data_IF_592949071021
#
_entry.id   IF_592949071021
#
_cell.length_a   1.000
_cell.length_b   1.000
_cell.length_c   1.000
_cell.angle_alpha   90.00
_cell.angle_beta   90.00
_cell.angle_gamma   90.00
#
_symmetry.space_group_name_H-M   'P 1'
#
loop_
_entity.id
_entity.type
_entity.pdbx_description
1 polymer ?
#
# COMPACT_ATOMS: atom_id res chain seq x y z
N UNK A 1 -1.06 4.79 -9.28
CA UNK A 1 -3.37 4.92 -8.99
C UNK A 1 -3.10 6.42 -8.49
N UNK A 2 -4.65 6.49 -8.06
CA UNK A 2 -4.50 7.78 -7.58
C UNK A 2 -5.13 7.88 -6.14
N UNK A 3 -4.75 9.23 -5.76
CA UNK A 3 -4.93 9.47 -4.20
C UNK A 3 -5.67 10.84 -4.29
N UNK A 4 -6.27 11.24 -2.76
CA UNK A 4 -6.32 12.71 -2.74
C UNK A 4 -5.65 13.25 -2.59
N UNK A 5 -6.14 14.41 -3.43
CA UNK A 5 -4.80 15.58 -3.83
C UNK A 5 -4.30 15.30 -4.52
N UNK A 6 -3.63 13.97 -5.60
CA UNK A 6 -2.36 13.55 -5.88
C UNK A 6 -1.32 13.14 -4.86
N UNK A 7 -1.55 13.33 -3.62
CA UNK A 7 -1.06 13.34 -2.47
C UNK A 7 0.29 12.06 -2.39
N UNK A 8 0.40 11.43 -2.92
CA UNK A 8 0.97 9.92 -2.96
C UNK A 8 1.11 9.55 -1.62
N UNK A 9 1.04 9.43 -0.54
CA UNK A 9 1.69 9.14 0.58
C UNK A 9 2.45 8.04 1.20
N UNK A 10 2.62 7.17 -0.02
CA UNK A 10 2.97 6.10 -0.45
C UNK A 10 5.04 5.44 -0.86
N UNK A 11 5.14 4.36 -0.36
CA UNK A 11 6.42 3.97 -0.56
C UNK A 11 5.96 2.37 -0.53
N UNK A 12 6.67 2.09 -2.09
CA UNK A 12 6.46 0.21 -2.18
C UNK A 12 7.64 -0.19 -2.04
N UNK A 13 8.33 -1.23 -1.36
CA UNK A 13 9.21 -1.91 -1.33
C UNK A 13 9.26 -3.41 -1.83
N UNK A 14 10.08 -3.52 -2.99
CA UNK A 14 9.90 -5.52 -3.84
C UNK A 14 10.58 -6.02 -3.25
N UNK A 15 10.26 -6.80 -2.75
CA UNK A 15 11.07 -8.17 -2.00
C UNK A 15 10.97 -9.33 -2.97
N UNK A 16 12.44 -9.41 -3.80
CA UNK A 16 12.80 -10.59 -4.82
C UNK A 16 13.97 -11.10 -4.76
N UNK A 17 14.65 -10.65 -4.27
CA UNK A 17 15.95 -11.72 -4.14
C UNK A 17 15.86 -12.65 -2.59
N UNK A 18 16.45 -13.76 -2.60
CA UNK A 18 16.07 -15.15 -1.32
C UNK A 18 16.73 -14.27 -0.24
N UNK A 19 17.86 -13.19 -0.45
CA UNK A 19 18.27 -12.93 1.09
C UNK A 19 16.97 -11.92 1.64
N UNK A 20 15.99 -11.19 0.99
CA UNK A 20 14.82 -10.19 1.33
C UNK A 20 13.46 -10.52 1.65
N UNK A 21 13.67 -11.91 1.04
CA UNK A 21 12.46 -13.18 1.28
C UNK A 21 12.50 -13.43 2.55
N UNK A 22 13.77 -14.38 2.88
CA UNK A 22 14.08 -14.76 3.75
C UNK A 22 13.64 -13.70 5.05
N UNK A 23 14.26 -12.53 4.65
CA UNK A 23 14.02 -11.55 5.93
C UNK A 23 13.00 -11.21 6.14
N UNK A 24 11.57 -11.35 4.77
CA UNK A 24 10.18 -11.14 5.17
C UNK A 24 10.04 -12.38 6.02
N UNK A 25 10.15 -13.43 5.79
CA UNK A 25 9.95 -15.01 6.16
C UNK A 25 10.10 -14.66 7.85
N UNK A 26 11.32 -14.37 8.28
CA UNK A 26 11.86 -13.91 9.36
C UNK A 26 10.66 -12.90 10.40
N UNK A 27 10.32 -11.83 10.03
CA UNK A 27 8.89 -11.16 10.28
C UNK A 27 7.55 -11.32 11.06
N UNK A 28 7.84 -12.92 10.20
CA UNK A 28 6.20 -13.42 10.74
C UNK A 28 6.50 -14.81 11.47
N UNK A 29 7.52 -15.23 12.40
CA UNK A 29 7.71 -16.00 13.03
C UNK A 29 7.03 -16.35 14.37
N UNK A 30 7.04 -14.92 14.93
CA UNK A 30 6.09 -14.57 16.00
C UNK A 30 4.79 -14.42 15.87
N UNK A 31 3.84 -13.62 14.65
CA UNK A 31 2.70 -13.22 14.60
C UNK A 31 2.73 -14.23 13.22
N UNK A 32 1.74 -14.18 12.86
CA UNK A 32 1.13 -14.80 11.20
C UNK A 32 1.71 -15.80 10.78
N UNK A 33 2.83 -16.72 11.32
CA UNK A 33 3.22 -18.09 10.60
C UNK A 33 2.82 -18.31 9.91
N UNK A 34 1.27 -18.01 9.35
CA UNK A 34 0.71 -18.90 8.02
C UNK A 34 1.03 -17.88 7.14
N UNK A 35 1.71 -16.85 7.06
CA UNK A 35 1.86 -15.63 5.95
C UNK A 35 3.71 -16.60 5.74
N UNK A 36 4.25 -17.28 6.10
CA UNK A 36 5.78 -17.69 6.01
C UNK A 36 6.09 -18.08 4.66
N UNK A 37 5.02 -19.32 4.24
CA UNK A 37 5.72 -19.81 2.85
C UNK A 37 5.03 -18.83 2.02
N UNK A 38 4.05 -17.80 2.01
CA UNK A 38 3.85 -16.84 0.95
C UNK A 38 4.92 -15.85 0.94
N UNK A 39 5.90 -15.40 1.93
CA UNK A 39 7.01 -14.52 1.74
C UNK A 39 8.01 -15.44 1.10
N UNK A 40 8.22 -16.38 1.25
CA UNK A 40 9.40 -17.73 0.62
C UNK A 40 8.95 -18.03 -0.86
N UNK A 41 8.20 -18.17 -0.93
CA UNK A 41 7.76 -19.17 -2.49
C UNK A 41 7.03 -18.05 -3.34
N UNK A 42 6.66 -17.07 -3.16
CA UNK A 42 5.68 -16.32 -4.13
C UNK A 42 7.28 -15.71 -4.86
N UNK A 43 6.93 -15.32 -6.38
CA UNK A 43 7.63 -14.92 -6.99
C UNK A 43 8.38 -13.62 -6.46
N UNK A 44 7.43 -12.73 -6.70
CA UNK A 44 7.69 -11.31 -5.33
C UNK A 44 6.99 -10.94 -4.74
N UNK A 45 7.26 -10.08 -3.48
CA UNK A 45 6.24 -10.07 -2.51
C UNK A 45 6.27 -8.03 -2.27
N UNK A 46 5.24 -7.43 -2.60
CA UNK A 46 5.35 -5.42 -2.69
C UNK A 46 4.76 -5.35 -1.34
N UNK A 47 5.49 -5.19 -0.16
CA UNK A 47 5.72 -4.26 0.62
C UNK A 47 4.77 -2.94 1.04
N UNK A 48 3.17 -2.49 1.06
CA UNK A 48 2.75 -1.06 0.75
C UNK A 48 3.05 -0.58 2.20
N UNK A 49 3.72 0.97 1.89
CA UNK A 49 3.81 1.29 3.45
C UNK A 49 3.08 2.82 3.15
N UNK A 50 2.76 3.14 4.34
CA UNK A 50 2.27 4.87 4.26
C UNK A 50 3.35 5.91 4.98
N UNK A 51 3.28 6.83 4.63
CA UNK A 51 3.93 7.83 5.71
C UNK A 51 2.74 8.87 6.76
N UNK A 52 3.23 8.28 7.65
CA UNK A 52 2.68 8.42 8.96
C UNK A 52 2.27 9.82 9.38
N UNK A 53 3.27 10.56 9.29
CA UNK A 53 3.37 12.09 9.41
C UNK A 53 3.63 13.01 8.07
N UNK A 54 2.63 12.74 7.25
CA UNK A 54 2.21 13.63 5.97
C UNK A 54 2.30 15.17 6.26
N UNK A 55 3.12 15.64 5.46
CA UNK A 55 3.65 17.10 5.48
C UNK A 55 3.55 17.66 4.63
N UNK A 56 3.45 19.04 4.99
CA UNK A 56 3.74 20.39 3.57
C UNK A 56 5.02 20.35 2.33
N UNK A 57 5.98 19.46 3.51
CA UNK A 57 7.54 19.64 2.83
C UNK A 57 7.33 18.13 1.81
N UNK A 58 6.32 17.31 2.01
CA UNK A 58 6.03 16.03 1.44
C UNK A 58 4.87 16.58 0.07
N UNK A 59 3.81 16.91 0.68
CA UNK A 59 3.08 18.10 -0.98
C UNK A 59 3.67 19.00 -1.45
N UNK A 60 4.80 19.08 -1.09
CA UNK A 60 5.44 20.67 -1.67
C UNK A 60 5.82 19.67 -3.07
N UNK A 61 6.86 18.53 -2.56
CA UNK A 61 7.44 17.56 -4.00
C UNK A 61 6.30 17.19 -4.77
N UNK A 62 5.12 17.09 -4.61
CA UNK A 62 3.65 16.36 -5.73
C UNK A 62 3.67 17.76 -6.64
N UNK A 63 3.83 19.22 -6.03
CA UNK A 63 3.71 20.20 -6.52
C UNK A 63 4.47 20.31 -7.64
N UNK A 64 5.83 20.42 -7.06
CA UNK A 64 7.66 20.13 -7.70
C UNK A 64 7.38 19.52 -9.23
N UNK A 65 6.53 18.14 -9.22
CA UNK A 65 6.79 17.69 -10.20
C UNK A 65 5.46 17.86 -11.25
N UNK A 66 4.28 18.05 -10.19
CA UNK A 66 2.89 18.67 -10.80
C UNK A 66 3.71 20.06 -11.93
N UNK A 67 4.32 20.92 -11.27
CA UNK A 67 4.57 21.96 -12.07
C UNK A 67 5.57 21.87 -13.42
N UNK A 68 6.77 21.31 -13.25
CA UNK A 68 7.45 20.25 -13.77
C UNK A 68 7.42 19.98 -14.98
N UNK A 69 6.15 18.91 -14.82
CA UNK A 69 5.20 18.08 -15.89
C UNK A 69 4.46 19.05 -16.86
N UNK A 70 4.16 20.41 -16.38
CA UNK A 70 3.21 21.25 -16.78
C UNK A 70 1.86 20.84 -16.55
N UNK A 71 1.45 19.79 -15.72
CA UNK A 71 0.62 19.66 -14.92
C UNK A 71 -0.32 21.00 -14.55
N UNK A 72 0.54 21.40 -13.44
CA UNK A 72 -0.18 22.36 -12.79
C UNK A 72 0.89 24.03 -13.51
N UNK A 73 0.05 24.93 -13.84
CA UNK A 73 0.63 25.93 -13.92
C UNK A 73 1.15 26.74 -12.88
N UNK A 74 2.20 26.91 -12.95
CA UNK A 74 3.56 28.13 -11.69
C UNK A 74 2.82 28.78 -10.88
N UNK A 75 2.08 29.60 -11.31
CA UNK A 75 0.75 30.86 -10.97
C UNK A 75 0.19 30.18 -10.14
N UNK A 76 -0.42 29.33 -10.14
CA UNK A 76 -1.28 28.45 -9.25
C UNK A 76 -0.76 27.43 -8.37
N UNK A 77 0.75 27.44 -7.76
CA UNK A 77 1.30 26.39 -7.00
C UNK A 77 0.48 26.91 -5.54
N UNK A 78 0.83 27.90 -5.29
CA UNK A 78 0.21 28.77 -3.59
C UNK A 78 -0.67 28.53 -3.30
N UNK A 79 -1.90 28.64 -4.82
CA UNK A 79 -3.09 28.08 -4.43
C UNK A 79 -3.43 26.99 -4.17
N UNK A 80 -3.05 25.78 -4.87
CA UNK A 80 -2.57 24.42 -5.06
C UNK A 80 -2.20 24.32 -3.27
N UNK A 81 -1.07 24.45 -3.04
CA UNK A 81 -0.33 24.18 -1.56
C UNK A 81 -1.44 24.46 -1.18
N UNK A 82 -1.84 25.82 -0.61
CA UNK A 82 -3.24 25.94 0.19
C UNK A 82 -4.28 25.36 0.27
N UNK A 83 -5.03 24.77 -1.16
CA UNK A 83 -6.28 24.31 -0.99
C UNK A 83 -5.86 22.90 -0.92
N UNK A 84 -5.19 22.09 -1.35
CA UNK A 84 -4.52 20.81 -1.29
C UNK A 84 -4.39 20.40 0.54
N UNK A 85 -3.49 21.40 0.83
CA UNK A 85 -2.56 20.70 2.07
C UNK A 85 -4.04 21.02 3.09
N UNK A 86 -4.74 22.19 2.88
CA UNK A 86 -5.55 22.51 3.73
C UNK A 86 -6.90 21.14 4.09
N UNK A 87 -6.94 20.30 2.84
CA UNK A 87 -7.43 19.18 3.06
C UNK A 87 -6.70 17.94 3.81
N UNK A 88 -5.25 18.37 3.90
CA UNK A 88 -4.75 17.51 4.55
C UNK A 88 -4.52 17.87 6.46
N UNK A 89 -4.61 18.93 6.57
CA UNK A 89 -4.81 19.12 7.87
C UNK A 89 -6.37 19.03 8.62
N UNK A 90 -7.59 18.96 7.62
CA UNK A 90 -8.85 18.11 8.17
C UNK A 90 -8.64 16.66 8.13
N UNK A 91 -7.61 16.08 8.08
CA UNK A 91 -7.56 14.76 8.42
C UNK A 91 -6.20 14.44 9.42
N UNK A 92 -6.04 15.43 9.83
CA UNK A 92 -4.46 15.68 11.28
C UNK A 92 -5.53 15.86 12.03
N UNK A 93 -4.79 14.87 13.19
CA UNK A 93 -5.78 15.02 14.57
C UNK A 93 -5.31 16.15 15.19
N UNK A 94 -5.25 16.40 16.79
CA UNK A 94 -4.56 17.33 17.54
C UNK A 94 -3.33 17.04 17.94
N UNK A 95 -2.97 15.95 17.86
CA UNK A 95 -1.44 15.46 18.25
C UNK A 95 -0.46 15.58 16.47
N UNK A 96 -1.16 15.86 15.51
CA UNK A 96 -0.52 16.04 14.68
C UNK A 96 -0.60 14.60 13.77
N UNK A 97 -0.72 13.86 13.93
CA UNK A 97 -0.99 12.49 13.21
C UNK A 97 -2.23 12.69 12.02
N UNK A 98 -1.97 11.91 10.96
CA UNK A 98 -2.53 12.08 10.06
C UNK A 98 -2.53 10.52 9.00
N UNK A 99 -1.59 9.93 9.90
CA UNK A 99 -1.36 8.45 9.33
C UNK A 99 -2.74 7.58 9.11
N UNK A 100 -3.98 8.10 9.76
CA UNK A 100 -4.98 7.20 9.23
C UNK A 100 -5.57 7.39 8.03
N UNK A 101 -5.24 8.65 6.95
CA UNK A 101 -5.66 9.35 5.99
C UNK A 101 -5.09 8.66 5.27
N UNK A 102 -3.40 8.72 5.14
CA UNK A 102 -2.33 8.35 4.25
C UNK A 102 -2.08 6.85 4.40
N UNK A 103 -2.41 6.28 5.14
CA UNK A 103 -2.91 4.43 5.09
C UNK A 103 -3.98 4.18 4.30
N UNK A 104 -5.43 4.73 4.43
CA UNK A 104 -6.65 5.03 3.23
C UNK A 104 -6.11 5.19 1.78
N UNK A 105 -5.02 5.96 1.58
CA UNK A 105 -4.48 6.63 0.38
C UNK A 105 -3.58 4.92 -0.44
N UNK A 106 -2.79 4.94 0.72
CA UNK A 106 -2.04 3.33 0.33
C UNK A 106 -3.00 2.02 0.27
N UNK A 107 -4.12 1.96 0.65
CA UNK A 107 -5.05 1.12 0.53
C UNK A 107 -5.92 1.02 -0.98
N UNK A 108 -5.91 2.13 -1.45
CA UNK A 108 -6.59 2.28 -2.92
C UNK A 108 -5.22 2.18 -3.72
N UNK A 109 -4.04 2.34 -3.32
CA UNK A 109 -2.91 1.97 -4.38
C UNK A 109 -3.02 0.28 -4.76
N UNK A 110 -2.66 -0.54 -3.33
CA UNK A 110 -3.14 -2.02 -3.09
C UNK A 110 -4.40 -2.56 -4.12
N UNK A 111 -5.38 -2.21 -3.55
CA UNK A 111 -6.97 -2.38 -4.52
C UNK A 111 -6.47 -2.56 -6.24
N UNK A 112 -5.64 -1.06 -6.47
CA UNK A 112 -5.27 -1.13 -8.04
C UNK A 112 -4.61 -2.20 -8.40
N UNK A 113 -3.59 -2.54 -7.51
CA UNK A 113 -2.83 -3.39 -7.62
C UNK A 113 -2.94 -4.63 -8.05
N UNK A 114 -3.65 -5.24 -6.88
CA UNK A 114 -4.47 -6.77 -6.82
C UNK A 114 -5.84 -6.82 -8.39
N UNK A 115 -6.02 -5.48 -8.93
CA UNK A 115 -7.19 -5.42 -10.19
C UNK A 115 -6.03 -5.75 -11.15
N UNK A 116 -4.99 -4.86 -11.37
CA UNK A 116 -3.96 -5.31 -12.58
C UNK A 116 -3.60 -6.31 -12.48
N UNK A 117 -2.94 -6.93 -11.78
CA UNK A 117 -2.48 -8.30 -11.39
C UNK A 117 -3.28 -9.36 -12.06
N UNK A 118 -4.19 -9.25 -11.30
CA UNK A 118 -5.20 -10.32 -12.17
C UNK A 118 -5.81 -10.11 -13.24
N UNK A 119 -6.21 -8.55 -14.26
CA UNK A 119 -5.86 -8.44 -15.27
C UNK A 119 -4.88 -9.00 -16.51
N UNK A 120 -3.71 -8.85 -15.59
CA UNK A 120 -2.65 -9.81 -16.03
C UNK A 120 -1.84 -11.23 -16.06
N UNK A 121 -3.00 -11.96 -15.28
CA UNK A 121 -3.19 -13.44 -15.06
C UNK A 121 -2.06 -14.07 -13.90
N UNK A 122 -1.51 -12.77 -13.65
CA UNK A 122 -0.57 -13.05 -12.46
C UNK A 122 -1.49 -13.36 -10.75
N UNK A 123 -1.84 -14.37 -10.04
CA UNK A 123 -2.32 -14.68 -9.12
C UNK A 123 -1.25 -13.92 -7.82
N UNK A 124 -2.13 -13.25 -6.82
CA UNK A 124 -1.63 -12.91 -5.68
C UNK A 124 -2.56 -12.98 -4.13
N UNK A 125 -1.79 -13.09 -3.28
CA UNK A 125 -2.11 -13.26 -1.71
C UNK A 125 -1.61 -11.95 -1.43
N UNK A 126 -3.01 -11.14 -1.10
CA UNK A 126 -3.25 -10.15 0.09
C UNK A 126 -2.95 -10.36 1.93
N UNK A 127 -1.81 -9.83 2.15
CA UNK A 127 -1.41 -10.24 3.71
C UNK A 127 -1.63 -8.84 4.55
N UNK A 128 -2.38 -9.00 5.08
CA UNK A 128 -2.39 -7.58 6.26
C UNK A 128 -2.10 -8.24 7.38
N UNK A 129 -2.04 -9.75 7.71
CA UNK A 129 -1.10 -9.80 8.77
C UNK A 129 0.16 -9.92 8.57
N UNK A 130 0.53 -8.99 8.95
CA UNK A 130 1.85 -8.37 9.02
C UNK A 130 2.40 -7.62 10.25
N UNK A 131 3.10 -7.50 10.58
CA UNK A 131 3.76 -7.12 12.07
C UNK A 131 4.29 -6.09 11.72
N UNK A 132 3.86 -4.27 11.92
CA UNK A 132 4.70 -3.71 11.26
C UNK A 132 6.21 -2.71 11.82
N UNK A 133 5.58 -3.24 13.41
CA UNK A 133 6.84 -2.92 14.40
C UNK A 133 8.20 -3.61 13.98
N UNK A 134 8.18 -4.88 13.64
CA UNK A 134 9.18 -5.90 13.06
C UNK A 134 9.35 -5.51 11.66
N UNK A 135 9.01 -5.41 10.65
CA UNK A 135 8.97 -4.85 9.38
C UNK A 135 9.81 -3.66 9.58
N UNK A 136 8.85 -2.32 10.36
CA UNK A 136 10.05 -1.22 10.58
C UNK A 136 11.31 -1.64 11.24
N UNK A 137 11.70 -2.61 12.03
CA UNK A 137 13.00 -2.80 12.50
C UNK A 137 13.68 -3.55 11.07
N UNK A 138 13.44 -4.38 10.82
CA UNK A 138 13.60 -5.47 9.74
C UNK A 138 14.38 -4.75 8.30
N UNK A 139 13.29 -3.66 8.15
CA UNK A 139 13.62 -2.92 6.65
C UNK A 139 13.38 -1.51 6.62
N UNK A 140 13.98 -1.23 8.00
CA UNK A 140 14.20 0.01 8.75
C UNK A 140 14.56 1.55 7.26
N UNK A 141 15.98 0.89 7.13
CA UNK A 141 16.52 1.69 6.04
C UNK A 141 15.98 1.78 4.67
N UNK A 142 15.19 0.66 4.20
CA UNK A 142 14.43 0.64 2.81
C UNK A 142 12.99 1.47 3.53
N UNK A 143 12.31 1.29 4.49
CA UNK A 143 11.63 2.10 4.50
C UNK A 143 11.59 3.25 4.94
N UNK A 144 12.42 3.84 5.48
CA UNK A 144 12.67 5.59 5.48
C UNK A 144 11.84 6.12 6.78
N UNK A 145 11.24 5.71 7.40
CA UNK A 145 10.09 5.93 8.22
C UNK A 145 8.54 5.96 7.81
N UNK A 146 8.48 5.12 6.90
CA UNK A 146 6.84 4.91 6.64
C UNK A 146 6.72 3.11 6.96
N UNK A 147 5.61 3.28 7.39
CA UNK A 147 5.37 2.11 8.16
C UNK A 147 4.54 1.42 7.24
N UNK A 148 4.39 0.06 6.68
CA UNK A 148 4.12 -1.34 6.15
C UNK A 148 2.97 -1.45 6.97
N UNK A 149 1.75 -1.46 6.53
CA UNK A 149 0.19 -2.81 7.17
C UNK A 149 -0.33 -3.82 6.22
N UNK A 150 0.40 -3.72 5.13
CA UNK A 150 -0.25 -5.12 4.17
C UNK A 150 0.95 -4.94 2.96
N UNK A 151 1.14 -6.36 2.65
CA UNK A 151 1.92 -6.66 1.60
C UNK A 151 0.66 -7.35 0.48
N UNK A 152 1.73 -8.06 -0.54
CA UNK A 152 0.86 -8.42 -1.94
C UNK A 152 1.88 -9.50 -2.23
N UNK A 153 1.64 -10.85 -1.96
CA UNK A 153 2.96 -11.50 -2.00
C UNK A 153 2.40 -12.04 -3.68
N UNK A 154 3.15 -12.39 -4.88
CA UNK A 154 2.81 -12.49 -6.37
C UNK A 154 3.13 -13.71 -6.71
N UNK A 155 2.49 -13.97 -8.24
CA UNK A 155 2.94 -15.23 -8.75
C UNK A 155 2.04 -15.86 -10.02
N UNK A 156 2.33 -17.65 -9.70
CA UNK A 156 1.47 -18.07 -10.20
C UNK A 156 1.06 -19.28 -9.52
N UNK A 157 0.00 -19.91 -8.98
CA UNK A 157 -0.88 -20.43 -8.26
C UNK A 157 -0.04 -22.00 -8.46
N UNK A 158 0.03 -22.78 -7.42
CA UNK A 158 0.39 -24.03 -7.54
C UNK A 158 -0.40 -25.31 -7.60
N UNK A 159 -1.35 -24.86 -8.68
CA UNK A 159 -2.54 -25.94 -8.61
C UNK A 159 -3.17 -26.43 -7.68
N UNK A 160 -3.06 -27.83 -7.45
CA UNK A 160 -3.72 -28.48 -6.46
C UNK A 160 -2.93 -28.15 -5.55
N UNK A 161 -1.46 -28.04 -4.92
CA UNK A 161 -1.74 -27.31 -4.05
C UNK A 161 -1.68 -26.32 -3.05
N UNK A 162 -2.68 -25.72 -4.36
CA UNK A 162 -3.09 -24.17 -3.50
C UNK A 162 -5.00 -24.96 -2.74
N UNK A 163 -5.10 -24.66 -1.50
CA UNK A 163 -6.03 -25.44 -0.92
C UNK A 163 -7.16 -24.35 -1.34
N UNK A 164 -7.16 -22.70 -1.91
CA UNK A 164 -8.30 -22.05 -2.29
C UNK A 164 -8.06 -22.76 -4.03
N UNK A 165 -7.69 -23.76 -4.81
CA UNK A 165 -7.82 -23.91 -6.05
C UNK A 165 -8.78 -24.72 -6.17
N UNK A 166 -9.95 -24.37 -7.72
CA UNK A 166 -11.17 -24.79 -7.70
C UNK A 166 -12.36 -24.39 -6.79
N UNK A 167 -12.13 -23.40 -5.63
CA UNK A 167 -13.56 -23.47 -4.90
C UNK A 167 -14.10 -22.67 -5.05
N UNK A 168 -15.51 -21.90 -5.49
CA UNK A 168 -15.85 -21.00 -5.52
C UNK A 168 -15.88 -19.69 -4.62
N UNK A 169 -15.44 -18.78 -5.24
CA UNK A 169 -15.55 -17.29 -4.76
C UNK A 169 -16.98 -16.98 -3.81
N UNK A 170 -16.44 -16.83 -2.45
CA UNK A 170 -17.89 -16.26 -1.81
C UNK A 170 -18.17 -14.99 -1.69
N UNK A 171 -19.00 -14.40 -1.47
CA UNK A 171 -19.55 -12.70 -1.52
C UNK A 171 -20.78 -12.87 -0.76
N UNK A 172 -20.72 -11.61 -0.18
CA UNK A 172 -22.39 -11.33 0.13
C UNK A 172 -22.83 -11.00 -0.76
N UNK A 173 -24.65 -11.42 -0.66
CA UNK A 173 -25.40 -11.08 -1.97
C UNK A 173 -25.56 -9.17 -2.27
N UNK A 174 -25.64 -9.14 -3.32
CA UNK A 174 -25.77 -7.80 -4.16
C UNK A 174 -26.30 -6.78 -2.93
N UNK A 175 -27.55 -7.02 -2.74
CA UNK A 175 -28.28 -6.72 -1.90
C UNK A 175 -28.14 -5.95 -0.78
N UNK A 176 -27.46 -6.84 -0.45
CA UNK A 176 -26.72 -6.61 1.21
C UNK A 176 -25.57 -5.47 1.03
N UNK A 177 -24.92 -4.89 0.19
CA UNK A 177 -23.53 -4.52 -0.24
C UNK A 177 -24.34 -2.91 -1.15
N UNK A 178 -24.84 -2.62 -1.96
CA UNK A 178 -25.83 -2.33 -2.98
C UNK A 178 -27.11 -1.58 -2.53
N UNK A 179 -27.08 -0.27 -2.70
CA UNK A 179 -28.37 0.32 -2.38
C UNK A 179 -28.54 1.33 -3.59
N UNK A 180 -29.48 1.44 -4.48
CA UNK A 180 -29.90 2.12 -5.54
C UNK A 180 -31.23 3.05 -5.27
N UNK A 181 -31.03 4.42 -5.61
CA UNK A 181 -31.49 5.05 -5.07
C UNK A 181 -32.05 6.03 -6.37
#
# INVERSE_FOLDING_TARGET
SASSINSQPWKFIVIESDQAKQRLHDTFANKFQFNQHHAKEASHTILFAHNPNYTKVDYQKVLDVEVSSGHLPAEMEENMMKGGFGFVDLNTDEAGFNGHWSKAQTYIAFGNALHTLTRLGIDSTPMEGVDPELIGEVFKEELGGYVCHVALAMGYHLGEKDYNHGLPKARLPMDDVFTVL
#
